data_IF_060915494034
#
_entry.id   IF_060915494034
#
_cell.length_a   1.000
_cell.length_b   1.000
_cell.length_c   1.000
_cell.angle_alpha   90.00
_cell.angle_beta   90.00
_cell.angle_gamma   90.00
#
_symmetry.space_group_name_H-M   'P 1'
#
loop_
_entity.id
_entity.type
_entity.pdbx_description
1 polymer ?
#
# COMPACT_ATOMS: atom_id res chain seq x y z
N UNK A 1 11.79 -4.27 -17.08
CA UNK A 1 11.15 -3.04 -16.30
C UNK A 1 11.62 -1.84 -16.13
N UNK A 2 11.71 -0.75 -16.85
CA UNK A 2 11.95 -0.04 -16.09
C UNK A 2 11.43 0.75 -14.57
N UNK A 3 11.30 0.47 -13.38
CA UNK A 3 11.24 0.53 -12.11
C UNK A 3 12.08 2.06 -11.75
N UNK A 4 11.16 3.28 -10.91
CA UNK A 4 11.90 4.15 -10.01
C UNK A 4 12.72 3.74 -8.79
N UNK A 5 13.82 3.98 -8.88
CA UNK A 5 14.63 4.18 -7.31
C UNK A 5 13.66 4.33 -5.96
N UNK A 6 12.70 4.85 -5.67
CA UNK A 6 11.77 4.98 -4.67
C UNK A 6 10.72 3.62 -4.72
N UNK A 7 10.46 3.56 -5.86
CA UNK A 7 9.67 2.29 -5.78
C UNK A 7 10.14 1.25 -5.42
N UNK A 8 11.58 0.60 -5.63
CA UNK A 8 11.78 -0.75 -5.56
C UNK A 8 12.57 -0.55 -4.43
N UNK A 9 12.75 0.50 -3.86
CA UNK A 9 13.08 0.83 -2.09
C UNK A 9 12.18 0.41 -1.19
N UNK A 10 10.47 1.30 -1.89
CA UNK A 10 9.62 0.95 -0.91
C UNK A 10 9.23 -0.66 -1.02
N UNK A 11 8.83 -1.42 -2.06
CA UNK A 11 8.68 -2.67 -2.32
C UNK A 11 9.74 -3.63 -1.34
N UNK A 12 10.79 -3.28 -1.20
CA UNK A 12 11.77 -4.25 -0.77
C UNK A 12 12.04 -4.03 0.66
N UNK A 13 11.29 -2.85 1.08
CA UNK A 13 11.14 -2.53 2.73
C UNK A 13 9.81 -3.70 3.21
N UNK A 14 8.63 -3.28 2.29
CA UNK A 14 7.46 -3.95 2.65
C UNK A 14 7.57 -5.31 2.44
N UNK A 15 8.41 -5.97 1.65
CA UNK A 15 8.42 -7.50 1.45
C UNK A 15 9.21 -7.97 2.46
N UNK A 16 10.46 -7.48 2.70
CA UNK A 16 11.16 -7.64 4.12
C UNK A 16 10.67 -7.34 5.49
N UNK A 17 9.60 -6.67 5.27
CA UNK A 17 8.56 -6.29 6.61
C UNK A 17 7.47 -7.42 6.81
N UNK A 18 6.53 -7.92 5.64
CA UNK A 18 5.97 -9.27 5.60
C UNK A 18 6.58 -10.41 6.11
N UNK A 19 7.23 -10.42 5.25
CA UNK A 19 7.87 -11.63 5.21
C UNK A 19 8.81 -11.92 6.85
N UNK A 20 9.32 -10.63 7.20
CA UNK A 20 9.61 -10.87 9.29
C UNK A 20 8.71 -11.24 10.13
N UNK A 21 7.56 -11.32 9.57
CA UNK A 21 6.45 -11.01 10.64
C UNK A 21 6.42 -9.43 11.32
N UNK A 22 6.84 -8.85 10.67
CA UNK A 22 6.80 -7.01 11.31
C UNK A 22 5.78 -6.18 10.56
N UNK A 23 5.06 -6.43 9.83
CA UNK A 23 4.01 -5.72 8.91
C UNK A 23 3.00 -5.46 9.87
N UNK A 24 2.35 -4.88 10.61
CA UNK A 24 1.01 -4.63 11.38
C UNK A 24 0.48 -2.88 11.24
N UNK A 25 -0.86 -3.63 11.01
CA UNK A 25 -2.05 -2.21 10.29
C UNK A 25 -2.60 -1.57 12.08
N UNK A 26 -2.32 -1.93 13.00
CA UNK A 26 -2.28 -1.19 14.04
C UNK A 26 -0.92 -0.23 14.45
N UNK A 27 0.00 -0.29 14.41
CA UNK A 27 1.57 -0.02 14.43
C UNK A 27 1.95 1.18 13.83
N UNK A 28 1.86 2.25 14.37
CA UNK A 28 2.64 3.60 12.98
C UNK A 28 3.42 3.18 12.52
N UNK A 29 4.66 2.26 13.62
CA UNK A 29 5.93 2.13 13.15
C UNK A 29 6.18 0.85 12.27
N UNK A 30 5.34 0.21 12.13
CA UNK A 30 5.18 -1.33 11.52
C UNK A 30 3.98 -1.50 10.14
N UNK A 31 3.60 0.21 10.00
CA UNK A 31 2.53 -0.85 8.69
C UNK A 31 2.88 -0.22 8.33
N UNK A 32 2.36 -0.04 7.21
CA UNK A 32 2.47 -0.05 5.23
C UNK A 32 4.13 1.42 5.06
N UNK A 33 3.21 2.60 5.94
CA UNK A 33 4.02 3.39 5.36
C UNK A 33 5.16 3.42 6.66
N UNK A 34 4.65 3.28 8.04
CA UNK A 34 5.94 2.71 8.80
C UNK A 34 7.31 2.03 8.47
N UNK A 35 6.89 0.85 7.69
CA UNK A 35 8.28 0.08 7.04
C UNK A 35 8.45 0.73 5.83
N UNK A 36 8.48 1.75 4.77
CA UNK A 36 8.41 2.48 3.77
C UNK A 36 9.44 3.77 4.42
N UNK A 37 9.25 4.35 5.62
CA UNK A 37 9.91 5.67 6.58
C UNK A 37 10.91 4.54 7.52
N UNK A 38 11.45 3.44 7.38
CA UNK A 38 12.56 2.71 8.25
C UNK A 38 11.92 2.99 9.68
N UNK A 39 10.90 2.49 9.81
CA UNK A 39 10.01 2.50 11.18
C UNK A 39 9.90 3.72 11.93
N UNK A 40 9.95 4.71 11.33
CA UNK A 40 9.42 5.90 11.80
C UNK A 40 7.78 6.07 11.70
N UNK A 41 7.50 6.99 12.61
CA UNK A 41 5.73 6.93 13.06
C UNK A 41 5.51 8.62 12.77
N UNK A 42 6.46 9.64 12.42
CA UNK A 42 6.41 11.30 12.18
C UNK A 42 5.49 11.17 11.35
N UNK A 43 4.96 10.32 10.37
CA UNK A 43 3.91 10.71 9.56
C UNK A 43 2.49 10.84 9.90
N UNK A 44 2.51 10.38 11.22
CA UNK A 44 0.99 10.07 12.09
C UNK A 44 0.88 11.66 12.31
N UNK A 45 1.53 12.14 12.21
CA UNK A 45 1.22 14.12 12.71
C UNK A 45 0.84 14.73 11.49
N UNK A 46 0.93 14.16 10.50
CA UNK A 46 0.60 14.99 9.14
C UNK A 46 -1.23 15.10 9.25
N UNK A 47 -2.12 13.84 10.04
CA UNK A 47 -2.99 14.03 9.75
C UNK A 47 -3.69 14.30 11.32
N UNK A 48 -5.04 14.66 12.02
CA UNK A 48 -5.22 14.88 13.30
C UNK A 48 -5.72 13.29 14.14
N UNK A 49 -6.43 12.80 12.69
CA UNK A 49 -6.98 11.20 13.37
C UNK A 49 -6.04 10.26 12.53
N UNK A 50 -5.79 8.90 12.79
CA UNK A 50 -5.27 7.82 11.98
C UNK A 50 -5.92 7.17 11.18
N UNK A 51 -5.39 7.09 9.95
CA UNK A 51 -6.00 6.83 8.65
C UNK A 51 -6.63 7.63 8.22
N UNK A 52 -6.84 9.01 8.65
CA UNK A 52 -7.35 10.30 7.64
C UNK A 52 -6.55 10.56 6.58
N UNK A 53 -7.08 10.97 5.65
CA UNK A 53 -6.64 11.27 4.44
C UNK A 53 -6.40 12.76 4.02
N UNK A 54 -6.70 13.71 4.87
CA UNK A 54 -6.94 15.43 5.60
C UNK A 54 -5.78 15.72 6.01
N UNK A 55 -4.39 16.63 5.43
CA UNK A 55 -4.19 17.27 5.84
C UNK A 55 -4.59 17.99 7.30
N UNK A 56 -3.47 17.85 8.14
CA UNK A 56 -3.56 19.02 9.40
C UNK A 56 -2.69 20.32 8.97
N UNK A 57 -2.61 21.08 9.82
CA UNK A 57 -1.60 22.19 9.75
C UNK A 57 -0.33 21.92 9.53
N UNK A 58 0.45 20.89 9.93
CA UNK A 58 1.75 19.91 10.02
C UNK A 58 1.97 19.37 8.47
N UNK A 59 0.75 18.99 8.26
CA UNK A 59 0.39 17.89 7.16
C UNK A 59 0.75 18.94 5.40
N UNK A 60 -0.03 20.16 5.91
CA UNK A 60 -0.07 20.96 4.61
C UNK A 60 1.62 21.97 4.63
N UNK A 61 1.67 22.83 5.96
CA UNK A 61 3.14 23.10 5.81
C UNK A 61 3.68 22.32 5.00
N UNK A 62 4.31 21.14 5.44
CA UNK A 62 5.43 20.06 4.64
C UNK A 62 5.04 19.73 3.20
N UNK A 63 3.98 19.64 2.86
CA UNK A 63 3.14 19.67 1.52
C UNK A 63 3.77 20.34 0.22
N UNK A 64 3.18 22.08 0.92
CA UNK A 64 2.85 22.79 0.49
C UNK A 64 4.61 23.15 -0.02
N UNK A 65 5.46 23.43 1.27
CA UNK A 65 7.00 23.55 0.83
C UNK A 65 7.82 22.13 -0.18
N UNK A 66 6.91 20.93 -0.25
CA UNK A 66 7.21 20.37 -1.21
C UNK A 66 8.59 19.28 -0.74
N UNK A 67 8.31 18.88 0.89
CA UNK A 67 9.09 18.27 1.43
C UNK A 67 8.41 16.94 0.86
N UNK A 68 10.08 16.12 0.89
CA UNK A 68 9.58 14.50 0.94
C UNK A 68 10.39 13.50 1.84
N UNK A 69 9.75 12.56 2.09
CA UNK A 69 10.16 11.86 3.01
C UNK A 69 10.29 10.69 2.22
N UNK A 70 11.48 9.88 2.40
CA UNK A 70 11.80 8.61 1.42
C UNK A 70 11.19 8.66 -0.13
N UNK A 71 11.12 9.73 -0.64
CA UNK A 71 10.44 10.19 -1.88
C UNK A 71 9.17 10.22 -2.15
N UNK A 72 8.41 10.48 -0.75
CA UNK A 72 7.05 10.21 -1.15
C UNK A 72 6.68 11.70 -0.01
N UNK A 73 5.40 12.64 -0.71
CA UNK A 73 4.89 13.80 0.08
C UNK A 73 3.75 13.07 1.24
N UNK A 74 3.97 14.27 2.19
CA UNK A 74 3.16 14.27 3.45
C UNK A 74 1.56 13.44 2.64
N UNK A 75 0.83 13.60 2.16
CA UNK A 75 -0.70 13.42 0.50
C UNK A 75 0.23 11.77 0.97
N UNK A 76 0.84 11.62 -0.42
CA UNK A 76 1.47 10.49 -0.59
C UNK A 76 1.46 9.57 0.64
N UNK A 77 2.19 9.33 2.05
CA UNK A 77 1.69 8.96 3.06
C UNK A 77 0.86 8.67 3.36
N UNK A 78 -0.32 9.59 3.38
CA UNK A 78 -1.49 9.06 4.71
C UNK A 78 -2.32 8.37 3.24
N UNK A 79 -2.16 8.62 2.33
CA UNK A 79 -2.70 7.85 1.12
C UNK A 79 -2.14 6.24 1.25
N UNK A 80 -1.13 6.04 1.01
CA UNK A 80 -1.03 4.61 1.92
C UNK A 80 -1.43 4.10 2.39
N UNK A 81 -1.33 4.76 3.78
CA UNK A 81 -1.92 3.88 4.75
C UNK A 81 -3.26 3.81 5.01
N UNK A 82 -3.76 4.87 4.40
CA UNK A 82 -5.56 4.29 4.41
C UNK A 82 -5.73 3.43 3.32
N UNK A 83 -5.12 3.13 2.49
CA UNK A 83 -5.04 2.13 1.26
C UNK A 83 -4.61 0.76 1.98
N UNK A 84 -3.48 0.84 2.84
CA UNK A 84 -3.21 -0.31 3.61
C UNK A 84 -4.30 -0.59 4.64
N UNK A 85 -4.82 0.28 5.62
CA UNK A 85 -6.06 -0.45 6.40
C UNK A 85 -7.16 -0.66 5.89
N UNK A 86 -8.05 -0.02 4.59
CA UNK A 86 -8.87 0.00 4.16
C UNK A 86 -8.98 -1.67 3.18
N UNK A 87 -7.39 -2.08 2.76
CA UNK A 87 -7.25 -2.95 2.39
C UNK A 87 -7.33 -4.67 2.93
N UNK A 88 -6.76 -3.99 4.34
CA UNK A 88 -6.93 -4.85 5.76
C UNK A 88 -8.20 -5.33 6.31
N UNK A 89 -9.23 -4.16 5.89
CA UNK A 89 -10.33 -4.53 6.22
C UNK A 89 -11.05 -3.22 7.63
N UNK A 90 -10.13 -2.09 7.79
CA UNK A 90 -10.46 -0.90 8.82
C UNK A 90 -11.74 -0.32 8.27
N UNK A 91 -12.41 0.41 8.90
CA UNK A 91 -13.37 1.65 8.87
C UNK A 91 -12.08 2.55 9.13
N UNK A 92 -12.32 3.67 8.11
CA UNK A 92 -11.47 4.66 8.36
C UNK A 92 -12.41 5.75 8.01
N UNK A 93 -12.00 7.43 8.75
CA UNK A 93 -10.99 7.13 9.86
C UNK A 93 -10.70 5.83 11.54
N UNK A 94 -10.06 5.91 11.65
CA UNK A 94 -9.76 4.52 12.40
C UNK A 94 -11.07 5.01 13.65
N UNK A 95 -12.08 4.51 14.36
CA UNK A 95 -12.58 5.22 15.60
C UNK A 95 -12.30 3.39 16.46
N UNK A 96 -13.28 3.77 17.57
CA UNK A 96 -12.98 2.49 18.88
C UNK A 96 -14.14 1.47 18.39
N UNK A 97 -15.24 2.04 17.59
CA UNK A 97 -16.42 1.38 17.36
C UNK A 97 -16.24 1.45 15.88
N UNK A 98 -15.14 1.75 15.11
CA UNK A 98 -15.32 1.16 13.96
C UNK A 98 -15.00 -0.54 13.29
N UNK A 99 -15.16 -0.94 12.36
CA UNK A 99 -15.32 -1.89 12.16
C UNK A 99 -13.64 -2.12 11.82
N UNK A 100 -13.30 -3.52 12.11
CA UNK A 100 -12.27 -4.07 12.48
C UNK A 100 -12.07 -5.43 12.02
N UNK A 101 -10.66 -5.76 11.72
CA UNK A 101 -10.71 -7.21 11.19
C UNK A 101 -10.44 -8.19 12.61
N UNK A 102 -11.43 -9.33 12.66
CA UNK A 102 -10.57 -9.97 14.01
C UNK A 102 -9.76 -10.57 14.14
N UNK A 103 -8.48 -10.81 13.57
CA UNK A 103 -7.05 -10.52 13.54
C UNK A 103 -6.37 -9.80 12.49
N UNK A 104 -6.12 -8.59 13.17
CA UNK A 104 -4.68 -7.97 12.55
C UNK A 104 -3.60 -8.20 11.96
N UNK A 105 -3.49 -9.30 12.32
CA UNK A 105 -1.49 -9.77 12.25
C UNK A 105 -2.24 -11.25 11.24
N UNK A 106 -3.08 -11.23 10.76
CA UNK A 106 -3.76 -12.28 10.03
C UNK A 106 -3.09 -12.74 8.75
N UNK A 107 -1.87 -13.12 8.45
CA UNK A 107 -0.98 -13.15 6.98
C UNK A 107 -1.87 -12.65 5.49
N UNK A 108 -3.12 -13.46 5.44
CA UNK A 108 -3.70 -12.81 3.96
C UNK A 108 -4.23 -11.91 3.96
N UNK A 109 -4.59 -11.31 5.19
CA UNK A 109 -5.39 -9.82 5.19
C UNK A 109 -3.89 -8.91 4.90
N UNK A 110 -2.92 -9.51 5.56
CA UNK A 110 -1.68 -8.37 5.73
C UNK A 110 -1.02 -8.46 4.14
N UNK A 111 -1.48 -9.27 3.78
CA UNK A 111 -0.87 -9.64 2.21
C UNK A 111 -1.54 -9.04 1.28
N UNK A 112 -3.49 -8.55 1.66
CA UNK A 112 -4.35 -8.16 0.71
C UNK A 112 -4.23 -6.53 0.81
N UNK A 113 -3.45 -6.44 2.30
CA UNK A 113 -3.00 -4.76 2.58
C UNK A 113 -2.15 -4.41 1.49
N UNK A 114 -0.72 -5.37 1.52
CA UNK A 114 0.58 -5.26 1.12
C UNK A 114 0.31 -4.97 -0.83
N UNK A 115 -0.27 -5.99 -1.00
CA UNK A 115 -0.87 -5.61 -2.55
C UNK A 115 -1.73 -4.51 -3.06
N UNK A 116 -2.58 -3.99 -2.54
CA UNK A 116 -3.17 -2.83 -2.84
C UNK A 116 -2.18 -1.77 -2.43
N UNK A 117 -1.03 -1.51 -1.76
CA UNK A 117 -0.28 -0.46 -1.59
C UNK A 117 0.88 -0.80 -3.07
N UNK A 118 1.20 -2.16 -2.78
CA UNK A 118 2.44 -2.11 -4.02
C UNK A 118 1.18 -1.38 -5.35
N UNK A 119 -0.09 -1.84 -5.57
CA UNK A 119 -0.59 -1.40 -6.68
C UNK A 119 -0.85 0.08 -6.95
N UNK A 120 -1.06 0.60 -5.32
CA UNK A 120 -0.97 2.13 -5.83
C UNK A 120 -0.17 2.90 -6.00
N UNK A 121 1.37 1.82 -5.47
CA UNK A 121 3.13 2.49 -5.51
C UNK A 121 3.15 2.70 -7.14
N UNK A 122 2.74 1.70 -7.77
CA UNK A 122 2.81 1.71 -9.54
C UNK A 122 2.26 2.79 -9.76
N UNK A 123 1.14 2.62 -9.65
CA UNK A 123 0.13 4.06 -9.86
C UNK A 123 0.86 5.29 -9.95
N UNK A 124 1.49 5.60 -8.66
CA UNK A 124 1.80 7.02 -8.68
C UNK A 124 3.11 7.24 -9.14
N UNK A 125 4.13 5.90 -9.26
CA UNK A 125 4.97 5.58 -10.28
C UNK A 125 4.94 5.69 -11.71
N UNK A 126 3.50 5.71 -12.38
CA UNK A 126 3.04 5.44 -13.33
C UNK A 126 4.13 4.12 -14.30
N UNK A 127 4.31 2.89 -13.29
CA UNK A 127 4.82 2.01 -13.27
C UNK A 127 3.50 1.07 -13.99
N UNK A 128 3.45 -0.28 -14.80
CA UNK A 128 2.71 -1.30 -15.47
C UNK A 128 2.29 -1.80 -14.19
N UNK A 129 1.14 -2.11 -13.48
CA UNK A 129 1.04 -2.68 -11.91
C UNK A 129 1.36 -4.37 -11.80
N UNK A 130 2.34 -4.72 -11.54
CA UNK A 130 3.47 -5.86 -11.33
C UNK A 130 2.06 -6.94 -10.60
N UNK A 131 1.35 -6.35 -9.93
CA UNK A 131 0.26 -7.14 -8.92
C UNK A 131 -1.12 -7.28 -9.76
N UNK A 132 -1.21 -6.66 -11.10
CA UNK A 132 -2.79 -6.92 -11.58
C UNK A 132 -2.87 -8.47 -12.50
N UNK A 133 -2.45 -9.27 -11.13
CA UNK A 133 -2.63 -10.95 -11.90
C UNK A 133 -3.91 -11.33 -12.55
N UNK A 134 -4.75 -10.09 -12.41
CA UNK A 134 -5.95 -10.36 -13.74
C UNK A 134 -5.49 -10.21 -15.13
N UNK A 135 -3.98 -9.20 -15.33
CA UNK A 135 -3.69 -9.20 -16.89
C UNK A 135 -2.72 -10.57 -17.10
N UNK A 136 -1.97 -10.89 -15.95
CA UNK A 136 -1.44 -12.50 -16.72
C UNK A 136 -2.83 -13.86 -16.95
N UNK A 137 -3.69 -13.72 -15.79
CA UNK A 137 -4.90 -14.19 -16.30
C UNK A 137 -5.27 -14.05 -17.16
N UNK A 138 -6.11 -12.65 -17.61
CA UNK A 138 -6.63 -12.19 -18.96
C UNK A 138 -5.91 -12.91 -20.37
N UNK A 139 -4.46 -12.94 -19.89
CA UNK A 139 -3.54 -13.19 -20.92
C UNK A 139 -3.29 -14.80 -21.52
N UNK A 140 -3.50 -15.70 -20.23
CA UNK A 140 -4.19 -17.02 -20.39
C UNK A 140 -5.28 -17.56 -20.94
N UNK A 141 -6.32 -16.64 -20.77
CA UNK A 141 -7.28 -16.80 -20.83
C UNK A 141 -7.63 -16.46 -22.98
N UNK A 142 -7.16 -16.00 -23.41
CA UNK A 142 -6.90 -15.49 -24.55
C UNK A 142 -6.19 -15.70 -25.76
N UNK A 143 -5.45 -16.93 -24.74
CA UNK A 143 -4.48 -17.67 -25.46
C UNK A 143 -4.98 -18.86 -25.69
N UNK A 144 -5.70 -19.48 -24.91
CA UNK A 144 -6.59 -20.96 -24.48
C UNK A 144 -7.44 -21.20 -25.46
N UNK A 145 -7.94 -20.10 -25.98
CA UNK A 145 -9.00 -20.53 -27.77
C UNK A 145 -8.73 -20.85 -29.26
N UNK A 146 -7.20 -21.10 -29.08
CA UNK A 146 -6.16 -21.60 -30.07
C UNK A 146 -6.27 -23.04 -30.56
N UNK A 147 -7.10 -23.71 -29.56
CA UNK A 147 -7.00 -24.93 -29.99
C UNK A 147 -8.51 -26.06 -29.64
N UNK A 148 -9.29 -25.88 -30.45
CA UNK A 148 -10.64 -26.60 -30.81
C UNK A 148 -10.64 -25.87 -32.39
N UNK A 149 -10.36 -26.49 -33.16
CA UNK A 149 -10.84 -27.13 -34.48
C UNK A 149 -9.51 -27.42 -35.18
N UNK A 150 -9.06 -28.45 -35.56
CA UNK A 150 -9.93 -29.79 -36.55
C UNK A 150 -9.75 -31.30 -35.54
N UNK A 151 -11.39 -31.59 -35.26
CA UNK A 151 -11.74 -33.20 -35.80
C UNK A 151 -11.81 -33.38 -37.00
N UNK A 152 -11.19 -34.21 -37.56
CA UNK A 152 -11.20 -35.70 -38.94
C UNK A 152 -10.38 -36.62 -38.67
#
# INVERSE_FOLDING_TARGET
>A
MMTTKRFDQAVDKLYQAFHNNSLHPECAMQCAVGSICDGRDFWKHFSDQHGSIHLNYVGKVNQSFGRKFNGYSPQELLDIEAIFLKACGYSLPLDHNGVRPLNPSDKHIQFKGLSAVISYLCRIDQISDVMDYHKLLNFEYQNSDYSISHSA
#
